data_IF_465556744200
#
_entry.id   IF_465556744200
#
_cell.length_a   1.000
_cell.length_b   1.000
_cell.length_c   1.000
_cell.angle_alpha   90.00
_cell.angle_beta   90.00
_cell.angle_gamma   90.00
#
_symmetry.space_group_name_H-M   'P 1'
#
loop_
_entity.id
_entity.type
_entity.pdbx_description
1 polymer ?
#
# COMPACT_ATOMS: atom_id res chain seq x y z
N UNK A 1 -6.00 13.90 8.66
CA UNK A 1 -6.43 13.78 7.61
C UNK A 1 -5.20 12.91 7.44
N UNK A 2 -5.54 11.24 7.34
CA UNK A 2 -4.74 10.09 7.75
C UNK A 2 -3.83 10.00 6.31
N UNK A 3 -2.78 10.48 6.17
CA UNK A 3 -1.35 10.75 5.07
C UNK A 3 -0.87 9.21 4.77
N UNK A 4 -1.72 8.11 5.65
CA UNK A 4 -0.73 6.75 5.67
C UNK A 4 -2.16 6.21 4.80
N UNK A 5 -3.09 6.16 4.35
CA UNK A 5 -4.25 5.43 3.63
C UNK A 5 -3.54 5.07 2.15
N UNK A 6 -2.33 4.81 2.01
CA UNK A 6 -2.67 4.50 0.66
C UNK A 6 -1.87 3.47 0.38
N UNK A 7 -1.91 2.59 -0.52
CA UNK A 7 -1.94 1.56 -1.31
C UNK A 7 -0.66 0.93 -0.83
N UNK A 8 0.55 2.08 -1.48
CA UNK A 8 1.42 1.60 -1.04
C UNK A 8 2.05 1.10 0.60
N UNK A 9 1.37 1.38 1.64
CA UNK A 9 1.46 1.32 2.83
C UNK A 9 0.40 -0.10 3.02
N UNK A 10 -0.38 -1.12 2.63
CA UNK A 10 -1.13 -2.08 2.32
C UNK A 10 -0.37 -3.29 2.38
N UNK A 11 -0.70 -4.40 2.99
CA UNK A 11 0.05 -5.40 2.94
C UNK A 11 0.33 -6.13 2.11
N UNK A 12 -0.90 -6.32 0.81
CA UNK A 12 -1.54 -6.47 -0.26
C UNK A 12 -0.69 -6.01 -1.45
N UNK A 13 0.23 -4.74 -1.30
CA UNK A 13 0.57 -3.92 -2.29
C UNK A 13 1.47 -5.08 -2.83
N UNK A 14 1.63 -5.26 -4.57
CA UNK A 14 2.31 -6.12 -4.79
C UNK A 14 3.55 -5.25 -6.27
N UNK A 15 4.68 -5.07 -6.13
CA UNK A 15 5.16 -4.38 -7.42
C UNK A 15 6.02 -5.39 -8.16
N UNK A 16 5.30 -5.74 -9.64
CA UNK A 16 5.83 -6.59 -10.55
C UNK A 16 6.77 -5.64 -11.29
N UNK A 17 8.10 -5.50 -11.22
CA UNK A 17 8.84 -5.58 -12.45
C UNK A 17 8.67 -6.06 -13.53
N UNK A 18 8.02 -5.12 -14.84
CA UNK A 18 8.37 -5.98 -16.64
C UNK A 18 9.45 -5.59 -17.21
N UNK A 19 9.87 -6.00 -17.93
CA UNK A 19 10.59 -5.86 -19.20
C UNK A 19 10.19 -4.64 -19.69
N UNK A 20 9.20 -4.04 -19.74
CA UNK A 20 8.48 -2.35 -20.00
C UNK A 20 8.63 -1.27 -19.23
N UNK A 21 8.82 -2.09 -17.86
CA UNK A 21 8.97 -1.02 -16.80
C UNK A 21 7.82 -1.73 -15.34
N UNK A 22 7.56 -0.51 -14.22
CA UNK A 22 7.30 -1.61 -13.05
C UNK A 22 5.37 -1.50 -13.06
N UNK A 23 5.00 -2.14 -13.23
CA UNK A 23 3.67 -3.02 -12.41
C UNK A 23 2.74 -2.72 -10.97
N UNK A 24 2.35 -2.22 -10.46
CA UNK A 24 1.27 -2.09 -9.25
C UNK A 24 0.30 -2.66 -9.43
N UNK A 25 -0.03 -4.08 -8.87
CA UNK A 25 -1.22 -4.62 -8.82
C UNK A 25 -1.49 -4.86 -6.76
N UNK A 26 -2.56 -4.93 -6.85
CA UNK A 26 -3.47 -5.36 -5.37
C UNK A 26 -2.89 -7.15 -5.11
N UNK A 27 -2.64 -7.74 -4.49
CA UNK A 27 -2.59 -8.99 -4.85
C UNK A 27 -4.58 -9.26 -4.03
N UNK A 28 -4.38 -8.88 -3.30
CA UNK A 28 -6.17 -9.18 -2.90
C UNK A 28 -7.47 -8.75 -3.61
N UNK A 29 -7.37 -7.80 -4.92
CA UNK A 29 -8.14 -7.63 -5.49
C UNK A 29 -7.90 -8.35 -6.85
N UNK A 30 -6.64 -8.23 -7.29
CA UNK A 30 -6.29 -8.53 -8.44
C UNK A 30 -6.14 -7.75 -9.82
N UNK A 31 -6.74 -6.08 -9.22
CA UNK A 31 -6.74 -5.07 -10.05
C UNK A 31 -5.35 -4.13 -9.95
N UNK A 32 -4.71 -3.90 -11.44
CA UNK A 32 -3.94 -2.71 -11.60
C UNK A 32 -4.33 -1.49 -10.26
N UNK A 33 -3.08 -0.82 -9.76
CA UNK A 33 -3.12 -0.24 -8.07
C UNK A 33 -2.48 0.89 -8.61
N UNK A 34 -2.51 1.93 -7.80
CA UNK A 34 -0.88 3.27 -7.60
C UNK A 34 -0.46 3.29 -6.29
N UNK A 35 0.18 3.32 -6.29
CA UNK A 35 0.94 3.34 -4.68
C UNK A 35 0.25 4.74 -3.88
N UNK A 36 0.04 5.87 -4.83
CA UNK A 36 -1.21 6.87 -4.45
C UNK A 36 -2.65 6.88 -4.04
N UNK A 37 -2.85 5.74 -4.30
CA UNK A 37 -4.51 5.15 -4.36
C UNK A 37 -4.63 5.00 -3.16
N UNK A 38 -5.85 5.42 -2.43
CA UNK A 38 -6.70 5.24 -1.60
C UNK A 38 -7.67 4.43 -1.50
N UNK A 39 -7.07 3.35 -1.40
CA UNK A 39 -8.47 2.32 -1.03
C UNK A 39 -9.02 2.05 0.55
N UNK A 40 -10.72 1.85 0.58
CA UNK A 40 -11.53 1.48 1.85
C UNK A 40 -11.12 0.53 2.12
N UNK A 41 -10.46 -0.54 1.67
CA UNK A 41 -10.16 -1.98 1.89
C UNK A 41 -8.37 -1.44 2.53
N UNK A 42 -7.93 -0.75 3.09
CA UNK A 42 -6.53 -0.50 3.74
C UNK A 42 -6.53 -0.89 4.49
N UNK A 43 -5.46 -2.29 4.56
CA UNK A 43 -5.16 -3.11 5.77
C UNK A 43 -3.25 -2.89 5.34
N UNK A 44 -2.70 -1.69 6.44
CA UNK A 44 -1.51 -1.64 6.64
C UNK A 44 -0.49 -3.18 7.32
N UNK A 45 0.89 -2.93 7.21
CA UNK A 45 1.43 -4.03 7.54
C UNK A 45 1.23 -3.35 9.11
N UNK A 46 1.91 -4.53 9.60
CA UNK A 46 2.00 -4.61 10.99
C UNK A 46 3.65 -3.78 11.57
N UNK A 47 3.96 -3.51 10.58
CA UNK A 47 5.51 -2.49 10.93
C UNK A 47 4.92 -0.69 10.74
N UNK A 48 3.98 -1.04 9.87
CA UNK A 48 3.30 0.13 9.30
C UNK A 48 2.57 0.82 10.33
N UNK A 49 1.61 0.11 11.18
CA UNK A 49 1.19 -0.08 12.17
C UNK A 49 2.35 0.72 13.31
N UNK A 50 3.21 -0.31 13.54
CA UNK A 50 4.11 0.23 14.62
C UNK A 50 4.31 1.20 14.53
N UNK A 51 5.11 2.03 13.15
CA UNK A 51 5.26 3.37 13.06
C UNK A 51 4.92 4.03 12.90
N UNK A 52 3.70 4.09 12.61
CA UNK A 52 2.36 5.04 12.95
C UNK A 52 2.36 5.40 14.63
N UNK A 53 2.37 4.29 15.40
CA UNK A 53 2.33 4.58 16.98
C UNK A 53 3.21 5.03 17.46
N UNK A 54 5.01 5.27 16.54
CA UNK A 54 6.23 5.42 16.84
C UNK A 54 6.22 6.73 17.03
N UNK A 55 5.30 7.88 15.90
CA UNK A 55 5.33 9.08 14.94
C UNK A 55 4.50 9.62 15.69
N UNK A 56 3.50 9.27 16.24
CA UNK A 56 2.51 9.93 17.30
C UNK A 56 2.69 10.63 18.71
N UNK A 57 3.97 9.90 18.98
CA UNK A 57 4.36 10.31 20.54
C UNK A 57 5.62 11.48 20.64
#
# INVERSE_FOLDING_TARGET
MNSFHCCATCQHFQSIKLDKGMKYQCKRLGYDTRPSYQFTCWEPKEVVKKLMEKRSR
#
